data_IF_105445620184
#
_entry.id   IF_105445620184
#
_cell.length_a   1.000
_cell.length_b   1.000
_cell.length_c   1.000
_cell.angle_alpha   90.00
_cell.angle_beta   90.00
_cell.angle_gamma   90.00
#
_symmetry.space_group_name_H-M   'P 1'
#
loop_
_entity.id
_entity.type
_entity.pdbx_description
1 polymer ?
#
# COMPACT_ATOMS: atom_id res chain seq x y z
N UNK A 1 15.16 -2.57 21.82
CA UNK A 1 14.82 -1.55 22.02
C UNK A 1 14.21 -0.41 21.01
N UNK A 2 12.66 0.00 22.08
CA UNK A 2 12.04 1.13 21.19
C UNK A 2 12.52 2.38 20.67
N UNK A 3 12.64 2.75 19.44
CA UNK A 3 13.22 4.27 19.13
C UNK A 3 12.28 5.19 18.49
N UNK A 4 11.87 6.14 19.04
CA UNK A 4 10.57 6.79 18.40
C UNK A 4 11.77 8.30 17.62
N UNK A 5 11.09 8.31 16.54
CA UNK A 5 11.77 8.70 15.12
C UNK A 5 10.54 9.75 14.72
N UNK A 6 10.73 10.96 14.07
CA UNK A 6 9.88 11.27 13.33
C UNK A 6 9.21 10.57 11.98
N UNK A 7 8.42 10.99 11.35
CA UNK A 7 7.98 10.67 9.87
C UNK A 7 8.67 9.90 8.77
N UNK A 8 9.51 11.29 8.82
CA UNK A 8 10.69 11.45 7.95
C UNK A 8 12.01 10.31 7.63
N UNK A 9 12.52 10.54 9.32
CA UNK A 9 13.27 9.61 9.53
C UNK A 9 12.57 7.70 9.25
N UNK A 10 11.89 7.93 9.53
CA UNK A 10 11.23 6.62 9.56
C UNK A 10 10.58 6.28 7.86
N UNK A 11 10.33 7.25 7.11
CA UNK A 11 10.27 7.16 6.18
C UNK A 11 11.61 6.92 5.10
N UNK A 12 12.86 7.11 5.13
CA UNK A 12 14.01 6.66 5.34
C UNK A 12 14.59 5.50 5.03
N UNK A 13 13.33 5.01 5.66
CA UNK A 13 13.48 3.22 5.38
C UNK A 13 13.19 2.19 4.89
N UNK A 14 12.14 2.84 3.63
CA UNK A 14 12.11 2.29 2.71
C UNK A 14 12.91 2.74 1.18
N UNK A 15 12.44 1.82 0.39
CA UNK A 15 13.44 1.84 -0.71
C UNK A 15 12.52 0.81 -1.48
N UNK A 16 12.65 1.79 -3.32
CA UNK A 16 12.16 0.79 -4.39
C UNK A 16 12.56 -0.61 -4.56
N UNK A 17 11.34 -1.13 -4.50
CA UNK A 17 11.49 -2.82 -4.88
C UNK A 17 11.01 -3.67 -3.51
N UNK A 18 10.97 -2.83 -2.80
CA UNK A 18 10.38 -3.20 -1.04
C UNK A 18 9.01 -4.00 -0.95
N UNK A 19 9.13 -5.45 -0.25
CA UNK A 19 8.08 -6.00 -0.10
C UNK A 19 7.83 -5.30 1.49
N UNK A 20 6.33 -4.86 1.72
CA UNK A 20 5.66 -4.06 2.67
C UNK A 20 4.41 -4.74 3.17
N UNK A 21 4.53 -4.96 4.72
CA UNK A 21 2.99 -5.11 4.55
C UNK A 21 2.45 -4.44 5.22
N UNK A 22 0.96 -4.05 5.09
CA UNK A 22 0.19 -2.81 5.05
C UNK A 22 -1.09 -3.43 6.12
N UNK A 23 -1.67 -3.05 7.20
CA UNK A 23 -2.36 -3.31 8.23
C UNK A 23 -3.20 -1.98 8.64
N UNK A 24 -4.47 -2.18 9.51
CA UNK A 24 -4.98 -1.67 9.73
C UNK A 24 -6.33 -1.30 9.06
N UNK A 25 -6.35 -1.88 7.34
CA UNK A 25 -7.87 -1.93 6.89
C UNK A 25 -8.53 -0.34 6.27
N UNK A 26 -9.38 0.37 6.87
CA UNK A 26 -9.69 1.16 6.14
C UNK A 26 -9.82 2.59 7.66
N UNK A 27 -9.21 2.03 8.59
CA UNK A 27 -9.88 3.11 10.01
C UNK A 27 -8.31 2.70 10.75
N UNK A 28 -7.54 2.47 10.28
CA UNK A 28 -5.62 2.54 11.13
C UNK A 28 -4.63 2.40 10.81
N UNK A 29 -4.95 2.91 8.99
CA UNK A 29 -3.85 2.79 7.91
C UNK A 29 -3.01 3.82 8.68
N UNK A 30 -2.05 3.48 8.14
CA UNK A 30 -0.67 4.47 8.71
C UNK A 30 -0.48 5.31 7.43
N UNK A 31 -1.24 6.50 7.82
CA UNK A 31 -1.71 6.88 6.45
C UNK A 31 -0.96 8.41 6.49
N UNK A 32 -0.10 8.56 7.59
CA UNK A 32 1.20 9.73 7.30
C UNK A 32 2.56 9.15 6.86
N UNK A 33 2.56 7.91 7.18
CA UNK A 33 3.51 7.43 6.53
C UNK A 33 3.39 6.64 5.38
N UNK A 34 2.08 6.58 4.93
CA UNK A 34 1.76 6.23 3.73
C UNK A 34 1.95 7.32 2.50
N UNK A 35 2.01 8.79 3.06
CA UNK A 35 1.85 10.01 1.84
C UNK A 35 3.29 10.08 2.41
N UNK A 36 4.12 9.62 3.28
CA UNK A 36 5.71 9.90 3.40
C UNK A 36 6.22 8.91 2.52
N UNK A 37 6.15 7.73 2.01
CA UNK A 37 6.37 6.96 0.72
C UNK A 37 5.96 7.90 -0.44
N UNK A 38 4.68 8.03 -0.47
CA UNK A 38 4.80 8.60 -1.90
C UNK A 38 5.34 9.83 -1.93
N UNK A 39 5.59 11.15 -1.26
CA UNK A 39 6.07 12.00 -1.38
C UNK A 39 7.59 11.81 -1.55
N UNK A 40 8.33 11.08 -1.05
CA UNK A 40 9.75 10.20 -1.53
C UNK A 40 9.71 10.03 -2.53
N UNK A 41 8.71 9.60 -3.64
CA UNK A 41 8.85 9.02 -5.13
C UNK A 41 8.79 7.60 -5.26
N UNK A 42 8.66 6.67 -3.76
CA UNK A 42 8.85 4.99 -3.86
C UNK A 42 8.60 4.25 -4.63
N UNK A 43 8.90 3.62 -5.25
CA UNK A 43 8.09 2.65 -7.07
C UNK A 43 8.52 1.03 -6.11
N UNK A 44 7.99 0.68 -7.22
CA UNK A 44 8.34 -0.76 -7.63
C UNK A 44 7.90 -1.80 -6.16
N UNK A 45 6.81 -1.48 -5.22
CA UNK A 45 6.48 -1.83 -3.73
C UNK A 45 6.09 -3.24 -4.39
N UNK A 46 5.56 -4.40 -3.36
CA UNK A 46 5.13 -5.15 -3.27
C UNK A 46 4.09 -5.02 -1.81
N UNK A 47 2.93 -5.03 -2.25
CA UNK A 47 2.02 -5.12 -1.20
C UNK A 47 1.24 -6.53 -0.68
N UNK A 48 1.71 -6.52 1.03
CA UNK A 48 0.87 -7.47 1.40
C UNK A 48 -0.09 -7.17 2.38
N UNK A 49 -1.61 -7.58 2.06
CA UNK A 49 -2.61 -7.26 2.65
C UNK A 49 -2.56 -8.27 3.99
N UNK A 50 -2.78 -7.55 5.31
CA UNK A 50 -3.12 -8.45 6.15
C UNK A 50 -3.94 -7.69 7.78
N UNK A 51 -5.26 -8.31 7.37
CA UNK A 51 -5.85 -9.62 6.71
C UNK A 51 -6.70 -9.07 5.23
N UNK A 52 -6.40 -7.36 5.00
CA UNK A 52 -7.14 -7.38 3.71
C UNK A 52 -6.45 -5.11 3.75
N UNK A 53 -6.30 -5.47 2.46
CA UNK A 53 -6.13 -4.07 2.13
C UNK A 53 -7.41 -2.89 2.19
N UNK A 54 -6.47 -1.61 2.81
CA UNK A 54 -8.30 -0.44 2.45
C UNK A 54 -7.37 0.81 1.89
N UNK A 55 -7.44 1.36 2.06
CA UNK A 55 -6.99 2.96 1.69
C UNK A 55 -5.43 3.21 1.64
N UNK A 56 -4.99 2.79 2.68
CA UNK A 56 -3.42 3.27 1.98
C UNK A 56 -2.52 2.15 1.16
N UNK A 57 -3.47 0.92 0.60
CA UNK A 57 -3.05 -0.07 -0.18
C UNK A 57 -3.77 0.91 -1.80
N UNK A 58 -4.99 1.85 -1.41
CA UNK A 58 -5.65 2.15 -2.94
C UNK A 58 -4.91 3.37 -3.37
N UNK A 59 -4.38 3.87 -2.25
CA UNK A 59 -3.61 5.31 -2.11
C UNK A 59 -1.88 4.74 -2.83
N UNK A 60 -1.80 4.00 -2.44
CA UNK A 60 0.13 3.54 -3.20
C UNK A 60 -0.45 2.85 -4.39
N UNK A 61 -0.91 2.44 -4.61
CA UNK A 61 -1.25 2.11 -6.29
C UNK A 61 -1.40 3.33 -7.16
N UNK A 62 -2.64 3.91 -6.66
CA UNK A 62 -2.81 5.22 -7.53
C UNK A 62 -1.56 6.59 -7.66
N UNK A 63 -0.72 6.29 -6.52
CA UNK A 63 0.51 6.89 -6.75
C UNK A 63 1.63 6.49 -7.57
N UNK A 64 1.29 4.49 -8.34
CA UNK A 64 1.81 4.43 -9.07
C UNK A 64 2.85 3.99 -8.34
N UNK A 65 3.23 3.48 -6.96
CA UNK A 65 4.20 3.07 -5.71
C UNK A 65 4.51 1.86 -6.17
N UNK A 66 3.20 0.67 -6.39
CA UNK A 66 2.91 -0.61 -6.72
C UNK A 66 3.31 -1.04 -7.34
N UNK A 67 3.97 -2.15 -7.65
CA UNK A 67 4.24 -3.43 -9.15
C UNK A 67 3.43 -4.47 -8.99
N UNK A 68 3.35 -4.77 -7.44
CA UNK A 68 2.82 -6.40 -7.03
C UNK A 68 1.58 -5.99 -5.61
N UNK A 69 0.88 -7.13 -5.83
CA UNK A 69 0.18 -7.38 -4.59
C UNK A 69 -0.19 -8.54 -4.41
N UNK A 70 0.03 -9.09 -3.06
CA UNK A 70 0.16 -10.38 -2.30
C UNK A 70 -1.80 -10.58 -2.14
N UNK A 71 -2.17 -11.65 -2.35
CA UNK A 71 -4.29 -11.33 -2.68
C UNK A 71 -4.72 -11.24 -1.07
N UNK A 72 -5.09 -10.25 -0.69
CA UNK A 72 -6.20 -10.30 0.15
C UNK A 72 -7.02 -9.41 -0.96
N UNK A 73 -8.44 -9.46 0.16
CA UNK A 73 -9.44 -8.45 -0.26
C UNK A 73 -8.79 -6.90 -0.37
N UNK A 74 -8.76 -5.69 -1.43
CA UNK A 74 -8.94 -4.01 -1.37
C UNK A 74 -10.40 -3.79 -1.85
N UNK A 75 -10.90 -2.92 -0.44
CA UNK A 75 -12.09 -2.58 -0.48
C UNK A 75 -12.31 -1.46 0.22
N UNK A 76 -13.02 -0.24 0.66
CA UNK A 76 -13.48 0.55 1.40
C UNK A 76 -14.80 0.29 2.26
N UNK A 77 -15.11 -1.12 2.16
CA UNK A 77 -16.51 -1.74 2.97
C UNK A 77 -17.09 -1.44 2.02
N UNK A 78 -18.57 -0.40 3.50
CA UNK A 78 -19.49 0.25 3.20
C UNK A 78 -19.41 1.48 2.46
N UNK A 79 -18.15 1.78 1.68
CA UNK A 79 -17.73 2.99 1.46
C UNK A 79 -17.63 3.11 -0.20
N UNK A 80 -17.43 1.57 -0.39
CA UNK A 80 -17.94 1.04 -1.81
C UNK A 80 -16.52 0.28 -1.82
N UNK A 81 -15.60 0.35 -3.62
CA UNK A 81 -14.73 -0.14 -4.14
C UNK A 81 -13.49 0.78 -4.21
N UNK A 82 -12.33 0.51 -3.91
CA UNK A 82 -10.84 1.01 -4.02
C UNK A 82 -10.91 0.91 -5.50
N UNK A 83 -10.99 2.61 -6.06
CA UNK A 83 -10.98 2.68 -7.13
C UNK A 83 -9.64 2.85 -7.68
N UNK A 84 -8.61 3.00 -7.24
CA UNK A 84 -7.25 3.09 -8.57
C UNK A 84 -7.04 1.85 -8.41
N UNK A 85 -6.99 0.62 -7.34
CA UNK A 85 -7.00 -0.46 -7.55
C UNK A 85 -7.60 -1.05 -9.00
N UNK A 86 -8.91 -0.88 -8.68
CA UNK A 86 -9.74 -1.22 -9.68
C UNK A 86 -9.62 -0.87 -10.97
N UNK A 87 -9.01 0.43 -11.22
CA UNK A 87 -8.40 1.42 -12.14
C UNK A 87 -7.30 0.07 -12.92
N UNK A 88 -6.29 0.16 -12.37
CA UNK A 88 -4.75 -0.13 -12.44
C UNK A 88 -5.24 -1.50 -13.24
N UNK A 89 -6.20 -2.53 -12.42
CA UNK A 89 -6.53 -3.99 -12.81
C UNK A 89 -6.72 -4.06 -13.91
N UNK A 90 -8.20 -3.57 -14.06
CA UNK A 90 -8.39 -3.34 -15.59
C UNK A 90 -7.61 -3.49 -16.26
N UNK A 91 -6.72 -2.22 -16.09
CA UNK A 91 -5.86 -2.19 -16.83
C UNK A 91 -4.79 -2.81 -17.48
N UNK A 92 -4.55 -3.99 -16.78
CA UNK A 92 -3.01 -4.64 -16.03
C UNK A 92 -1.76 -4.48 -15.46
N UNK A 93 -2.56 -3.39 -15.13
CA UNK A 93 -0.97 -2.50 -14.49
C UNK A 93 -0.33 -2.53 -13.33
N UNK A 94 -1.16 -3.99 -13.19
CA UNK A 94 -0.73 -4.48 -11.42
C UNK A 94 -0.53 -5.56 -11.24
N UNK A 95 0.51 -6.44 -10.74
CA UNK A 95 0.83 -8.46 -10.95
C UNK A 95 -0.22 -8.85 -9.78
N UNK A 96 -0.68 -9.78 -9.65
CA UNK A 96 -1.30 -10.27 -8.51
C UNK A 96 -1.03 -11.71 -8.27
N UNK A 97 -0.04 -11.45 -7.29
CA UNK A 97 0.85 -12.91 -6.77
C UNK A 97 -0.40 -13.74 -6.12
N UNK A 98 -0.51 -15.10 -6.53
CA UNK A 98 -1.39 -15.82 -5.56
C UNK A 98 -0.57 -16.45 -4.22
N UNK A 99 -1.37 -16.44 -3.51
CA UNK A 99 -1.30 -16.78 -1.66
C UNK A 99 -1.40 -18.68 -1.72
N UNK A 100 -1.87 -18.99 -2.81
CA UNK A 100 -2.60 -20.55 -2.49
C UNK A 100 -1.58 -21.44 -3.22
#
# INVERSE_FOLDING_TARGET
MTRIVSIEEAGNRFKDGMLIATTGGNERSSMALTREIVRRGIKDLTLVFTPAGGIQGDMLIGAGAVKAIDTGSLTFGERGFAPNYRRVAKEGGIAALDST
#
